data_IF_505543385192
#
_entry.id   IF_505543385192
#
_cell.length_a   1.000
_cell.length_b   1.000
_cell.length_c   1.000
_cell.angle_alpha   90.00
_cell.angle_beta   90.00
_cell.angle_gamma   90.00
#
_symmetry.space_group_name_H-M   'P 1'
#
loop_
_entity.id
_entity.type
_entity.pdbx_description
1 polymer ?
#
# COMPACT_ATOMS: atom_id res chain seq x y z
N UNK A 1 24.99 12.99 -33.28
CA UNK A 1 23.75 13.21 -32.15
C UNK A 1 23.10 12.04 -31.79
N UNK A 2 23.46 11.48 -30.48
CA UNK A 2 22.96 9.96 -29.73
C UNK A 2 21.38 11.01 -28.66
N UNK A 3 20.15 10.18 -29.05
CA UNK A 3 19.15 10.15 -28.86
C UNK A 3 19.01 9.59 -27.58
N UNK A 4 18.86 10.62 -26.46
CA UNK A 4 18.90 10.27 -25.39
C UNK A 4 17.28 9.62 -24.82
N UNK A 5 16.86 8.29 -25.29
CA UNK A 5 16.12 7.38 -24.74
C UNK A 5 16.01 6.44 -23.34
N UNK A 6 15.31 7.12 -22.60
CA UNK A 6 14.91 5.71 -21.71
C UNK A 6 15.03 6.56 -20.28
N UNK A 7 15.13 7.47 -19.41
CA UNK A 7 14.82 7.52 -18.09
C UNK A 7 13.62 7.50 -17.30
N UNK A 8 12.68 6.55 -18.50
CA UNK A 8 11.67 6.42 -17.65
C UNK A 8 10.52 5.13 -17.34
N UNK A 9 11.70 4.46 -17.70
CA UNK A 9 11.53 2.67 -17.58
C UNK A 9 11.32 1.73 -15.92
N UNK A 10 11.72 2.32 -15.07
CA UNK A 10 11.60 1.56 -13.84
C UNK A 10 10.34 1.47 -12.97
N UNK A 11 9.36 2.44 -12.83
CA UNK A 11 7.74 2.28 -12.69
C UNK A 11 6.96 0.97 -12.97
N UNK A 12 7.71 0.00 -14.07
CA UNK A 12 6.82 -1.11 -14.52
C UNK A 12 7.11 -2.58 -14.05
N UNK A 13 8.62 -2.51 -12.84
CA UNK A 13 9.61 -3.55 -13.26
C UNK A 13 8.98 -4.08 -11.77
N UNK A 14 8.00 -3.66 -10.94
CA UNK A 14 7.54 -4.68 -9.79
C UNK A 14 6.65 -4.83 -9.69
N UNK A 15 5.47 -5.24 -10.86
CA UNK A 15 4.18 -5.73 -10.80
C UNK A 15 4.88 -7.24 -11.75
N UNK A 16 5.85 -6.86 -13.01
CA UNK A 16 6.72 -7.32 -14.26
C UNK A 16 6.92 -8.33 -13.10
N UNK A 17 8.31 -8.16 -12.65
CA UNK A 17 9.03 -9.51 -12.04
C UNK A 17 7.85 -10.25 -10.98
N UNK A 18 6.87 -9.88 -10.35
CA UNK A 18 6.14 -10.28 -9.66
C UNK A 18 5.42 -11.30 -10.46
N UNK A 19 4.51 -10.94 -11.62
CA UNK A 19 3.82 -11.48 -12.37
C UNK A 19 5.04 -12.97 -12.71
N UNK A 20 5.84 -12.44 -13.23
CA UNK A 20 6.77 -13.73 -13.75
C UNK A 20 7.25 -14.58 -12.73
N UNK A 21 7.45 -14.65 -11.70
CA UNK A 21 7.83 -15.12 -10.20
C UNK A 21 7.00 -15.72 -9.49
N UNK A 22 5.31 -15.23 -10.12
CA UNK A 22 4.00 -15.97 -9.53
C UNK A 22 3.84 -16.87 -10.54
N UNK A 23 3.83 -16.58 -11.99
CA UNK A 23 3.22 -17.77 -12.77
C UNK A 23 4.24 -18.73 -12.81
N UNK A 24 5.36 -18.57 -12.53
CA UNK A 24 6.32 -19.97 -12.59
C UNK A 24 5.90 -20.39 -11.15
N UNK A 25 5.92 -20.06 -10.02
CA UNK A 25 6.08 -20.60 -9.07
C UNK A 25 4.35 -21.39 -9.04
N UNK A 26 3.51 -20.82 -9.38
CA UNK A 26 2.40 -21.60 -9.49
C UNK A 26 1.57 -22.76 -10.92
N UNK A 27 3.50 -22.63 -11.88
CA UNK A 27 2.82 -23.36 -13.21
C UNK A 27 1.49 -22.38 -13.80
N UNK A 28 1.32 -21.53 -13.93
CA UNK A 28 0.45 -20.94 -14.10
C UNK A 28 1.23 -19.88 -15.94
N UNK A 29 0.20 -19.81 -16.66
CA UNK A 29 0.48 -19.10 -17.80
C UNK A 29 -0.71 -18.01 -17.94
N UNK A 30 -0.25 -16.46 -18.45
CA UNK A 30 -0.82 -15.70 -18.50
C UNK A 30 -0.77 -14.22 -17.46
N UNK A 31 -1.60 -13.35 -17.44
CA UNK A 31 -1.64 -12.30 -17.17
C UNK A 31 -2.55 -12.27 -15.42
N UNK A 32 -1.13 -12.17 -14.44
CA UNK A 32 -2.12 -11.70 -13.20
C UNK A 32 -2.63 -10.90 -12.24
N UNK A 33 -2.23 -9.49 -13.10
CA UNK A 33 -3.20 -8.54 -13.17
C UNK A 33 -4.11 -7.73 -14.00
N UNK A 34 -5.03 -7.29 -14.03
CA UNK A 34 -6.63 -7.28 -14.42
C UNK A 34 -5.81 -5.67 -15.22
N UNK A 35 -5.63 -4.93 -14.41
CA UNK A 35 -5.33 -3.01 -15.20
C UNK A 35 -4.09 -2.83 -14.77
N UNK A 36 -3.56 -1.34 -14.97
CA UNK A 36 -2.43 -0.86 -14.90
C UNK A 36 -2.33 0.00 -13.54
N UNK A 37 -1.61 0.06 -12.70
CA UNK A 37 -1.78 0.55 -11.47
C UNK A 37 -2.08 2.23 -11.70
N UNK A 38 -2.45 2.67 -10.70
CA UNK A 38 -2.85 4.41 -10.70
C UNK A 38 -1.83 4.84 -9.77
N UNK A 39 -1.77 6.11 -10.33
CA UNK A 39 -0.58 7.13 -9.37
C UNK A 39 -1.28 8.37 -9.56
N UNK A 40 -1.76 8.65 -8.54
CA UNK A 40 -2.14 10.38 -8.44
C UNK A 40 -1.48 10.85 -7.33
N UNK A 41 -0.88 12.53 -7.54
CA UNK A 41 -0.24 13.19 -6.84
C UNK A 41 -1.29 13.56 -5.48
N UNK A 42 -0.71 13.38 -4.39
CA UNK A 42 -1.91 14.29 -3.46
C UNK A 42 -1.33 15.78 -3.31
N UNK A 43 -2.01 16.04 -3.21
CA UNK A 43 -1.99 17.95 -3.25
C UNK A 43 -2.56 18.44 -2.06
N UNK A 44 -2.89 17.88 -1.18
CA UNK A 44 -2.95 18.41 0.53
C UNK A 44 -3.26 17.91 1.45
N UNK A 45 -3.10 18.05 3.24
CA UNK A 45 -3.08 17.18 3.70
C UNK A 45 -4.68 16.39 3.94
N UNK A 46 -5.41 17.61 2.94
CA UNK A 46 -7.26 16.99 3.33
C UNK A 46 -7.16 15.72 2.41
N UNK A 47 -6.39 15.71 1.18
CA UNK A 47 -6.63 14.55 0.15
C UNK A 47 -5.85 13.72 0.85
N UNK A 48 -4.49 14.03 1.54
CA UNK A 48 -3.51 12.62 2.21
C UNK A 48 -4.94 11.63 3.02
N UNK A 49 -5.59 12.60 3.64
CA UNK A 49 -6.31 12.05 5.10
C UNK A 49 -7.39 10.96 4.33
N UNK A 50 -8.15 11.53 3.31
CA UNK A 50 -9.21 10.87 2.73
C UNK A 50 -8.24 9.83 1.69
N UNK A 51 -7.33 10.00 1.12
CA UNK A 51 -6.52 9.22 0.83
C UNK A 51 -6.29 7.80 2.00
N UNK A 52 -5.62 8.06 2.96
CA UNK A 52 -5.60 7.01 3.83
C UNK A 52 -6.32 6.41 4.13
N UNK A 53 -7.63 7.18 4.94
CA UNK A 53 -8.71 6.68 5.32
C UNK A 53 -9.64 5.60 4.23
N UNK A 54 -9.30 5.88 2.88
CA UNK A 54 -10.00 4.94 1.94
C UNK A 54 -9.24 3.32 1.85
N UNK A 55 -8.13 3.92 1.88
CA UNK A 55 -6.96 2.61 2.02
C UNK A 55 -7.14 1.85 3.28
N UNK A 56 -7.16 2.07 4.00
CA UNK A 56 -7.44 1.33 5.05
C UNK A 56 -8.43 0.97 5.84
N UNK A 57 -9.55 1.30 5.31
CA UNK A 57 -11.04 0.78 5.22
C UNK A 57 -11.79 -0.04 3.87
N UNK A 58 -10.74 -0.07 3.50
CA UNK A 58 -10.80 -1.07 2.23
C UNK A 58 -11.21 -2.87 2.37
N UNK A 59 -10.34 -3.18 3.65
CA UNK A 59 -10.80 -4.61 4.25
C UNK A 59 -11.99 -4.92 4.34
N UNK A 60 -12.37 -3.35 5.27
CA UNK A 60 -13.63 -3.64 6.04
C UNK A 60 -15.09 -3.23 5.29
N UNK A 61 -14.55 -2.63 4.05
CA UNK A 61 -15.43 -2.43 3.12
C UNK A 61 -15.72 -3.70 2.25
N UNK A 62 -14.42 -4.28 1.84
CA UNK A 62 -14.93 -5.92 1.17
C UNK A 62 -15.04 -6.38 2.01
N UNK A 63 -15.77 -6.75 3.67
CA UNK A 63 -16.37 -7.73 4.40
C UNK A 63 -14.98 -8.57 5.10
N UNK A 64 -13.35 -8.63 4.53
CA UNK A 64 -12.67 -9.16 5.21
C UNK A 64 -12.29 -8.57 7.02
N UNK A 65 -12.70 -8.17 7.69
CA UNK A 65 -12.58 -7.82 8.71
C UNK A 65 -13.71 -6.41 9.58
N UNK A 66 -13.79 -7.00 10.66
CA UNK A 66 -14.99 -5.66 11.12
C UNK A 66 -13.99 -4.28 11.29
N UNK A 67 -12.72 -4.08 11.45
CA UNK A 67 -12.09 -3.26 11.75
C UNK A 67 -10.78 -2.93 10.98
N UNK A 68 -10.21 -1.78 10.91
CA UNK A 68 -9.22 -1.72 9.81
C UNK A 68 -7.70 -1.94 10.44
N UNK A 69 -7.57 -2.14 11.66
CA UNK A 69 -6.46 -2.93 12.68
C UNK A 69 -6.41 -4.52 12.87
N UNK A 70 -7.53 -4.66 12.37
CA UNK A 70 -7.56 -6.45 12.36
C UNK A 70 -6.80 -7.05 11.01
N UNK A 71 -7.27 -6.21 10.21
CA UNK A 71 -6.60 -6.82 8.71
C UNK A 71 -5.10 -6.90 8.80
N UNK A 72 -4.88 -8.17 8.49
CA UNK A 72 -3.46 -8.83 8.79
C UNK A 72 -2.42 -8.15 8.16
N UNK A 73 -2.65 -7.76 6.53
CA UNK A 73 -1.99 -6.65 5.58
C UNK A 73 -2.01 -5.24 5.35
N UNK A 74 -2.82 -4.69 6.68
CA UNK A 74 -2.81 -3.23 7.07
C UNK A 74 -1.56 -2.57 7.04
N UNK A 75 -1.55 -1.62 6.99
CA UNK A 75 -0.50 -0.64 7.41
C UNK A 75 -0.55 -0.49 8.67
N UNK A 76 -1.89 -0.14 9.13
CA UNK A 76 -2.37 0.01 10.40
C UNK A 76 -1.90 -1.01 11.72
N UNK A 77 -2.47 -1.91 11.15
CA UNK A 77 -1.67 -3.18 12.10
C UNK A 77 -0.41 -3.26 12.20
N UNK A 78 0.86 -2.95 10.96
CA UNK A 78 2.16 -2.77 11.16
C UNK A 78 2.33 -2.14 12.36
N UNK A 79 2.32 -0.68 11.90
CA UNK A 79 2.43 0.09 12.92
C UNK A 79 2.27 0.34 14.22
N UNK A 80 0.73 -0.79 14.14
CA UNK A 80 0.61 -0.57 15.81
C UNK A 80 0.99 -1.45 16.76
N UNK A 81 1.39 -2.69 15.89
CA UNK A 81 2.54 -4.12 16.22
C UNK A 81 3.81 -3.61 15.81
N UNK A 82 4.26 -2.16 15.76
CA UNK A 82 5.41 -1.98 15.61
C UNK A 82 6.46 -2.95 14.91
N UNK A 83 5.74 -2.99 13.74
CA UNK A 83 6.79 -4.17 12.72
C UNK A 83 7.12 -3.12 11.62
N UNK A 84 9.04 -3.33 11.67
CA UNK A 84 9.10 -2.28 10.89
C UNK A 84 10.27 -3.49 9.66
N UNK A 85 9.79 -4.55 9.39
CA UNK A 85 10.64 -4.91 7.89
C UNK A 85 10.16 -4.53 7.07
N UNK A 86 9.05 -3.87 7.30
CA UNK A 86 8.10 -3.41 5.63
C UNK A 86 8.12 -1.92 5.39
N UNK A 87 7.71 -1.50 6.81
CA UNK A 87 7.16 0.08 6.65
C UNK A 87 7.93 0.75 8.05
N UNK A 88 8.61 2.21 7.88
CA UNK A 88 9.30 3.05 8.73
C UNK A 88 8.37 3.12 9.47
N UNK A 89 8.88 3.95 11.28
CA UNK A 89 7.91 4.47 11.77
C UNK A 89 6.99 5.62 11.16
N UNK A 90 6.19 5.84 11.60
CA UNK A 90 5.08 7.08 10.78
C UNK A 90 5.78 8.22 11.63
N UNK A 91 6.06 9.36 11.20
CA UNK A 91 6.04 10.72 12.13
C UNK A 91 4.88 11.09 12.89
N UNK A 92 5.70 11.37 14.03
CA UNK A 92 4.51 11.91 15.30
C UNK A 92 3.40 12.54 15.44
N UNK A 93 3.45 13.38 13.64
CA UNK A 93 1.78 14.16 13.16
C UNK A 93 1.06 12.66 12.84
N UNK A 94 1.38 11.88 12.54
CA UNK A 94 0.24 10.70 12.07
C UNK A 94 0.02 10.02 13.38
N UNK A 95 0.59 9.80 13.83
CA UNK A 95 -0.38 9.49 15.62
C UNK A 95 -1.38 10.52 15.77
N UNK A 96 -1.12 11.65 15.99
CA UNK A 96 -2.02 12.95 16.48
C UNK A 96 -3.26 13.06 15.53
N UNK A 97 -3.07 12.44 14.37
CA UNK A 97 -4.10 12.77 13.47
C UNK A 97 -5.39 11.91 12.89
N UNK A 98 -4.40 10.16 13.09
CA UNK A 98 -4.89 9.14 12.87
C UNK A 98 -5.52 8.37 14.71
N UNK A 99 -6.67 8.35 14.71
CA UNK A 99 -6.93 8.12 16.48
C UNK A 99 -6.90 6.42 16.02
N UNK A 100 -6.75 5.91 14.85
CA UNK A 100 -6.49 4.01 15.05
C UNK A 100 -5.62 3.54 14.95
N UNK A 101 -4.48 4.77 15.19
CA UNK A 101 -2.69 4.73 15.73
C UNK A 101 -3.04 5.00 16.95
N UNK A 102 -3.50 5.67 17.57
CA UNK A 102 -3.63 5.63 19.50
C UNK A 102 -3.76 4.30 19.72
N UNK A 103 -3.05 3.76 20.44
CA UNK A 103 -3.22 2.85 21.91
C UNK A 103 -4.55 3.06 22.18
N UNK A 104 -5.50 1.53 22.43
CA UNK A 104 -6.83 1.78 22.94
C UNK A 104 -6.16 1.80 24.62
N UNK A 105 -6.08 2.47 25.36
CA UNK A 105 -5.09 2.90 26.87
C UNK A 105 -6.01 1.44 27.56
N UNK A 106 -5.21 0.76 27.60
CA UNK A 106 -5.35 -0.28 28.48
C UNK A 106 -5.23 0.14 30.33
#
# INVERSE_FOLDING_TARGET
>A
MGNAVGKWGRRLILLAVFAQRFNRMFKQIGHVWYDRFKSKIIQDFRQFLQTFNYISLNPVKAGLCQESGEYPFSGIKFIREKIHDLLDPPDNYLYLVIPELHYPDN
#
